data_IF_819107363915
#
_entry.id   IF_819107363915
#
_cell.length_a   1.000
_cell.length_b   1.000
_cell.length_c   1.000
_cell.angle_alpha   90.00
_cell.angle_beta   90.00
_cell.angle_gamma   90.00
#
_symmetry.space_group_name_H-M   'P 1'
#
loop_
_entity.id
_entity.type
_entity.pdbx_description
1 polymer ?
#
# COMPACT_ATOMS: atom_id res chain seq x y z
N UNK A 1 -37.09 10.88 -13.55
CA UNK A 1 -35.58 10.14 -14.48
C UNK A 1 -35.67 8.95 -15.12
N UNK A 2 -35.28 8.37 -15.71
CA UNK A 2 -35.14 7.12 -16.51
C UNK A 2 -33.91 6.06 -16.08
N UNK A 3 -34.02 5.52 -15.13
CA UNK A 3 -33.12 4.77 -14.74
C UNK A 3 -32.30 3.22 -15.44
N UNK A 4 -31.58 3.00 -15.99
CA UNK A 4 -31.06 1.63 -16.37
C UNK A 4 -31.42 0.58 -15.78
N UNK A 5 -31.62 -0.41 -16.34
CA UNK A 5 -31.58 -2.04 -15.45
C UNK A 5 -30.71 -2.15 -14.23
N UNK A 6 -29.57 -1.58 -14.99
CA UNK A 6 -28.21 -2.29 -13.54
C UNK A 6 -28.22 -0.87 -12.64
N UNK A 7 -29.02 0.31 -12.78
CA UNK A 7 -29.22 1.52 -11.73
C UNK A 7 -30.62 0.87 -11.25
N UNK A 8 -30.84 0.70 -11.58
CA UNK A 8 -32.87 0.28 -10.58
C UNK A 8 -32.23 -1.19 -9.77
N UNK A 9 -31.27 -1.62 -10.44
CA UNK A 9 -31.18 -3.10 -9.47
C UNK A 9 -30.12 -2.76 -8.37
N UNK A 10 -29.39 -2.00 -8.41
CA UNK A 10 -28.66 -0.75 -7.17
C UNK A 10 -30.13 -0.18 -6.13
N UNK A 11 -30.81 0.43 -7.12
CA UNK A 11 -31.97 0.98 -6.07
C UNK A 11 -32.95 0.31 -5.17
N UNK A 12 -33.53 -0.97 -6.15
CA UNK A 12 -34.53 -2.09 -5.29
C UNK A 12 -33.36 -2.88 -4.59
N UNK A 13 -32.20 -3.31 -4.58
CA UNK A 13 -31.69 -4.40 -3.65
C UNK A 13 -31.56 -4.30 -2.48
N UNK A 14 -32.35 -5.00 -1.52
CA UNK A 14 -32.22 -4.84 -0.37
C UNK A 14 -31.51 -5.79 0.70
N UNK A 15 -31.43 -6.69 1.80
CA UNK A 15 -31.00 -7.43 2.69
C UNK A 15 -29.51 -8.11 2.15
N UNK A 16 -28.40 -7.26 1.41
CA UNK A 16 -27.54 -7.91 1.43
C UNK A 16 -26.08 -6.44 0.35
N UNK A 17 -24.80 -7.03 0.73
CA UNK A 17 -24.36 -6.30 0.41
C UNK A 17 -23.78 -5.98 -0.98
N UNK A 18 -23.82 -4.55 -1.43
CA UNK A 18 -23.89 -4.49 -2.90
C UNK A 18 -22.26 -3.35 -3.27
N UNK A 19 -21.56 -3.87 -4.38
CA UNK A 19 -20.43 -3.45 -4.46
C UNK A 19 -20.57 -2.54 -6.08
N UNK A 20 -20.76 -1.19 -6.33
CA UNK A 20 -21.44 -0.38 -7.57
C UNK A 20 -19.48 -0.09 -7.80
N UNK A 21 -19.11 -1.07 -8.95
CA UNK A 21 -18.28 -0.28 -9.90
C UNK A 21 -18.40 0.50 -10.84
N UNK A 22 -18.20 1.65 -10.97
CA UNK A 22 -18.41 2.67 -12.46
C UNK A 22 -18.27 3.39 -12.32
N UNK A 23 -17.73 3.98 -14.02
CA UNK A 23 -16.76 5.25 -14.12
C UNK A 23 -17.06 6.65 -13.82
N UNK A 24 -16.29 7.60 -13.83
CA UNK A 24 -16.60 9.13 -13.40
C UNK A 24 -18.10 9.34 -14.44
N UNK A 25 -19.26 10.20 -13.91
CA UNK A 25 -20.05 10.48 -14.30
C UNK A 25 -21.50 10.00 -14.55
N UNK A 26 -21.01 8.20 -14.27
CA UNK A 26 -22.04 7.26 -14.45
C UNK A 26 -23.38 7.98 -13.79
N UNK A 27 -23.65 8.82 -12.91
CA UNK A 27 -24.58 9.23 -11.97
C UNK A 27 -24.56 8.16 -11.10
N UNK A 28 -23.35 7.98 -9.92
CA UNK A 28 -22.97 7.26 -8.78
C UNK A 28 -24.06 7.83 -7.88
N UNK A 29 -24.02 9.13 -7.74
CA UNK A 29 -24.19 9.87 -6.63
C UNK A 29 -25.84 9.83 -6.38
N UNK A 30 -26.09 10.43 -7.76
CA UNK A 30 -27.84 10.15 -8.36
C UNK A 30 -28.60 8.54 -8.01
N UNK A 31 -28.05 8.10 -7.96
CA UNK A 31 -28.31 6.74 -7.82
C UNK A 31 -28.34 6.04 -6.12
N UNK A 32 -27.27 6.61 -5.35
CA UNK A 32 -27.21 6.40 -4.21
C UNK A 32 -28.30 7.44 -3.93
N UNK A 33 -29.04 8.21 -3.91
CA UNK A 33 -29.74 9.32 -3.13
C UNK A 33 -30.96 8.61 -3.27
N UNK A 34 -31.53 8.19 -4.98
CA UNK A 34 -32.74 7.56 -4.89
C UNK A 34 -32.44 6.55 -4.05
N UNK A 35 -31.46 5.45 -4.20
CA UNK A 35 -31.76 4.45 -2.73
C UNK A 35 -31.94 4.32 -1.54
N UNK A 36 -31.75 5.84 -0.97
CA UNK A 36 -31.65 6.20 -0.05
C UNK A 36 -33.55 7.10 0.44
N UNK A 37 -33.95 7.65 -0.74
CA UNK A 37 -34.83 8.24 -0.81
C UNK A 37 -36.03 6.96 -0.72
N UNK A 38 -35.69 5.95 -1.96
CA UNK A 38 -36.52 4.99 -1.70
C UNK A 38 -36.67 3.61 -0.70
N UNK A 39 -35.95 3.95 0.04
CA UNK A 39 -35.45 3.34 1.43
C UNK A 39 -36.02 4.20 2.53
N UNK A 40 -36.16 5.01 2.46
CA UNK A 40 -36.87 5.61 3.80
C UNK A 40 -38.18 6.21 3.69
N UNK A 41 -38.90 6.19 2.22
CA UNK A 41 -40.48 6.46 1.47
C UNK A 41 -40.81 5.31 1.59
N UNK A 42 -40.10 3.93 1.68
CA UNK A 42 -40.85 2.64 1.84
C UNK A 42 -42.29 2.46 1.97
N UNK A 43 -43.44 1.89 1.76
CA UNK A 43 -44.75 1.92 2.35
C UNK A 43 -44.42 0.56 3.40
N UNK A 44 -43.77 -0.60 2.93
CA UNK A 44 -43.89 -1.96 3.65
C UNK A 44 -42.74 -1.72 4.97
N UNK A 45 -41.55 -1.77 4.89
CA UNK A 45 -40.55 -1.03 5.91
C UNK A 45 -39.79 0.15 5.83
N UNK A 46 -40.55 1.04 6.03
CA UNK A 46 -39.42 2.64 5.50
C UNK A 46 -38.22 2.26 6.87
N UNK A 47 -37.37 3.02 6.37
CA UNK A 47 -36.15 2.67 7.60
C UNK A 47 -35.79 4.13 7.56
N UNK A 48 -35.95 5.00 9.21
CA UNK A 48 -35.73 6.16 8.95
C UNK A 48 -34.27 6.86 8.51
N UNK A 49 -33.99 8.16 7.96
CA UNK A 49 -33.13 8.69 7.25
C UNK A 49 -31.84 8.91 8.66
N UNK A 50 -31.69 8.95 10.20
CA UNK A 50 -31.34 8.86 11.22
C UNK A 50 -30.37 7.39 11.64
N UNK A 51 -31.02 5.94 11.01
CA UNK A 51 -30.66 4.98 11.27
C UNK A 51 -29.35 4.63 9.99
N UNK A 52 -29.74 5.42 9.00
CA UNK A 52 -28.57 5.13 7.86
C UNK A 52 -27.40 6.15 8.40
N UNK A 53 -26.50 5.25 7.95
CA UNK A 53 -24.88 5.79 7.85
C UNK A 53 -24.53 6.12 6.49
N UNK A 54 -24.15 7.21 5.89
CA UNK A 54 -23.63 7.21 4.48
C UNK A 54 -22.27 8.20 5.00
N UNK A 55 -21.35 7.47 4.17
CA UNK A 55 -19.96 8.61 4.31
C UNK A 55 -19.49 8.59 2.95
N UNK A 56 -18.52 9.55 2.74
CA UNK A 56 -18.22 10.48 1.69
C UNK A 56 -16.75 10.91 2.13
N UNK A 57 -15.70 11.11 1.26
CA UNK A 57 -14.43 11.35 1.64
C UNK A 57 -14.77 12.93 1.81
N UNK A 58 -15.38 13.77 1.28
CA UNK A 58 -15.01 15.19 1.27
C UNK A 58 -16.55 15.56 2.13
N UNK A 59 -16.01 17.03 2.72
CA UNK A 59 -17.58 17.42 3.74
C UNK A 59 -18.13 17.85 2.65
N UNK A 60 -17.60 18.32 1.62
CA UNK A 60 -18.73 19.25 0.79
C UNK A 60 -19.28 18.21 0.09
N UNK A 61 -19.33 16.93 -0.60
CA UNK A 61 -20.01 16.07 -1.00
C UNK A 61 -21.11 15.60 0.27
N UNK A 62 -20.50 15.64 1.21
CA UNK A 62 -21.45 14.93 2.30
C UNK A 62 -22.52 15.78 2.38
N UNK A 63 -22.26 17.22 2.58
CA UNK A 63 -23.54 18.44 2.64
C UNK A 63 -24.30 18.57 1.01
N UNK A 64 -23.35 18.01 0.13
CA UNK A 64 -24.27 18.23 -1.43
C UNK A 64 -25.20 16.38 -1.47
N UNK A 65 -24.51 15.63 -0.73
CA UNK A 65 -25.90 14.58 -0.66
C UNK A 65 -27.06 14.76 0.71
N UNK A 66 -26.79 15.67 1.60
CA UNK A 66 -27.94 15.96 2.40
C UNK A 66 -28.59 16.91 1.78
N UNK A 67 -28.21 18.03 0.97
CA UNK A 67 -28.96 18.77 0.72
C UNK A 67 -30.11 18.00 -0.33
N UNK A 68 -29.65 17.14 -1.41
CA UNK A 68 -30.14 16.44 -2.47
C UNK A 68 -31.34 15.72 -2.12
N UNK A 69 -31.20 14.78 -0.56
CA UNK A 69 -31.99 14.60 -0.19
C UNK A 69 -33.25 14.90 0.25
N UNK A 70 -32.65 16.48 1.00
CA UNK A 70 -34.05 17.28 1.42
C UNK A 70 -34.53 17.57 0.45
N UNK A 71 -33.78 18.15 -0.79
CA UNK A 71 -34.48 18.58 -2.04
C UNK A 71 -35.63 17.63 -2.45
N UNK A 72 -35.37 16.32 -2.50
CA UNK A 72 -36.37 15.25 -2.99
C UNK A 72 -37.20 15.20 -1.89
N UNK A 73 -37.18 15.09 -0.66
CA UNK A 73 -38.03 14.81 0.58
C UNK A 73 -39.17 16.08 0.21
N UNK A 74 -38.68 17.12 0.03
CA UNK A 74 -39.46 18.46 -0.17
C UNK A 74 -40.52 18.43 -0.89
N UNK A 75 -39.98 18.06 -2.22
CA UNK A 75 -40.62 17.79 -3.41
C UNK A 75 -41.59 16.77 -3.28
N UNK A 76 -41.51 15.94 -2.55
CA UNK A 76 -42.59 14.74 -2.13
C UNK A 76 -43.70 15.38 -0.98
N UNK A 77 -43.35 16.30 -0.22
CA UNK A 77 -44.37 16.82 0.92
C UNK A 77 -45.42 17.63 -0.06
N UNK A 78 -43.92 19.04 -1.15
CA UNK A 78 -45.35 19.36 -2.15
C UNK A 78 -46.22 18.64 -2.82
N UNK A 79 -45.84 17.24 -3.04
CA UNK A 79 -47.10 16.73 -4.04
C UNK A 79 -48.18 16.13 -3.31
N UNK A 80 -47.55 15.75 -1.96
CA UNK A 80 -48.88 15.07 -0.83
C UNK A 80 -47.79 15.60 0.58
N UNK A 81 -49.01 16.85 0.71
CA UNK A 81 -48.62 17.64 2.33
C UNK A 81 -49.31 16.90 3.07
N UNK A 82 -50.00 15.61 2.73
CA UNK A 82 -50.46 14.16 4.30
C UNK A 82 -49.53 13.59 4.45
N UNK A 83 -48.67 13.25 4.06
CA UNK A 83 -47.40 12.12 4.44
C UNK A 83 -47.05 12.60 4.70
N UNK A 84 -47.44 11.96 6.48
CA UNK A 84 -46.95 12.06 7.54
C UNK A 84 -45.53 11.59 7.53
N UNK A 85 -45.08 10.25 6.81
CA UNK A 85 -43.84 9.85 6.16
C UNK A 85 -42.39 10.66 6.06
N UNK A 86 -43.11 11.49 4.97
CA UNK A 86 -42.30 12.32 4.72
C UNK A 86 -41.73 13.44 5.22
N UNK A 87 -42.80 13.88 5.95
CA UNK A 87 -42.87 14.87 7.13
C UNK A 87 -41.90 14.48 8.22
N UNK A 88 -42.12 13.07 8.84
CA UNK A 88 -40.90 12.96 9.86
C UNK A 88 -39.84 12.81 9.30
N UNK A 89 -39.10 12.68 8.14
CA UNK A 89 -37.51 12.24 7.44
C UNK A 89 -37.38 13.45 7.13
N UNK A 90 -38.28 14.66 6.81
CA UNK A 90 -37.54 16.12 6.51
C UNK A 90 -37.03 16.69 8.46
N UNK A 91 -38.18 16.04 9.31
CA UNK A 91 -37.33 16.72 10.54
C UNK A 91 -36.26 15.75 11.05
N UNK A 92 -36.01 14.82 10.70
CA UNK A 92 -34.74 13.98 10.75
C UNK A 92 -33.56 13.98 10.37
N UNK A 93 -33.78 14.59 9.05
CA UNK A 93 -32.87 14.81 7.99
C UNK A 93 -31.87 15.84 8.54
N UNK A 94 -32.07 16.85 9.69
CA UNK A 94 -30.66 17.36 10.40
C UNK A 94 -30.08 16.62 11.46
N UNK A 95 -30.59 15.50 11.78
CA UNK A 95 -29.97 14.32 12.35
C UNK A 95 -29.22 13.27 11.71
N UNK A 96 -29.35 12.93 10.53
CA UNK A 96 -28.50 11.96 9.60
C UNK A 96 -27.80 12.34 9.47
N UNK A 97 -26.74 10.82 9.71
CA UNK A 97 -25.48 10.24 9.55
C UNK A 97 -24.87 10.62 8.67
N UNK A 98 -25.02 11.47 7.91
CA UNK A 98 -24.40 12.11 6.12
C UNK A 98 -23.24 12.95 6.49
N UNK A 99 -21.58 12.06 6.38
CA UNK A 99 -20.98 12.73 7.27
C UNK A 99 -19.15 12.43 6.43
N UNK A 100 -18.34 12.90 6.65
CA UNK A 100 -16.93 11.93 5.84
C UNK A 100 -16.92 11.15 7.27
N UNK A 101 -15.77 10.04 6.76
CA UNK A 101 -15.61 8.69 7.80
C UNK A 101 -14.80 9.61 8.67
N UNK A 102 -13.97 10.16 8.80
CA UNK A 102 -13.36 11.11 9.59
C UNK A 102 -14.37 11.88 10.79
N UNK A 103 -15.11 12.80 10.04
CA UNK A 103 -15.96 12.90 11.21
C UNK A 103 -17.31 11.90 12.05
N UNK A 104 -17.34 10.73 11.06
CA UNK A 104 -18.01 9.80 11.88
C UNK A 104 -16.93 8.97 12.50
N UNK A 105 -15.94 8.92 12.62
CA UNK A 105 -14.82 8.33 13.54
C UNK A 105 -14.80 9.82 14.28
N UNK A 106 -14.69 11.04 14.98
CA UNK A 106 -14.38 11.43 15.47
C UNK A 106 -16.01 11.24 16.63
N UNK A 107 -17.12 11.85 15.94
CA UNK A 107 -18.14 11.45 16.93
C UNK A 107 -17.98 10.05 17.75
N UNK A 108 -18.21 8.98 17.11
CA UNK A 108 -17.79 7.24 17.63
C UNK A 108 -16.96 7.92 18.99
N UNK A 109 -15.70 7.94 18.77
CA UNK A 109 -14.55 8.59 19.91
C UNK A 109 -15.32 9.75 21.26
N UNK A 110 -16.09 10.72 20.75
CA UNK A 110 -16.83 11.05 21.50
C UNK A 110 -17.73 11.06 22.04
N UNK A 111 -18.28 10.22 21.57
CA UNK A 111 -20.05 9.35 22.01
C UNK A 111 -19.33 8.23 23.37
N UNK A 112 -18.16 8.35 23.20
CA UNK A 112 -17.49 6.88 23.89
C UNK A 112 -16.28 7.40 24.59
N UNK A 113 -15.80 8.78 24.97
CA UNK A 113 -14.65 9.11 26.00
C UNK A 113 -14.89 8.38 26.77
N UNK A 114 -15.80 8.23 27.56
CA UNK A 114 -15.75 7.47 29.06
C UNK A 114 -15.25 6.14 28.95
N UNK A 115 -15.32 5.53 27.92
CA UNK A 115 -14.85 4.00 27.46
C UNK A 115 -13.66 4.27 27.17
N UNK A 116 -12.51 5.05 27.01
CA UNK A 116 -11.02 4.88 26.09
C UNK A 116 -10.08 6.06 26.87
N UNK A 117 -11.18 6.40 28.11
CA UNK A 117 -10.21 7.12 29.16
C UNK A 117 -9.48 8.77 28.40
N UNK A 118 -10.47 9.07 27.77
CA UNK A 118 -10.21 10.40 27.33
C UNK A 118 -11.05 11.38 27.60
N UNK A 119 -10.60 12.86 27.49
CA UNK A 119 -11.15 14.14 27.78
C UNK A 119 -11.85 14.52 26.82
N UNK A 120 -13.01 14.26 27.08
CA UNK A 120 -14.43 15.02 26.19
C UNK A 120 -13.95 16.00 25.41
N UNK A 121 -13.71 17.09 26.20
CA UNK A 121 -12.84 18.51 25.38
C UNK A 121 -11.45 18.08 24.42
N UNK A 122 -11.08 16.90 23.97
CA UNK A 122 -9.95 16.45 23.06
C UNK A 122 -10.29 17.28 22.06
N UNK A 123 -9.23 18.05 21.39
CA UNK A 123 -9.41 18.29 20.14
C UNK A 123 -8.26 17.61 19.02
N UNK A 124 -8.60 17.66 17.89
CA UNK A 124 -7.85 16.62 16.95
C UNK A 124 -6.77 17.86 16.20
N UNK A 125 -5.18 16.98 16.50
CA UNK A 125 -4.11 17.93 16.17
C UNK A 125 -4.24 18.21 15.28
N UNK A 126 -3.32 19.33 14.58
CA UNK A 126 -3.02 19.27 12.90
C UNK A 126 -1.45 18.49 12.78
N UNK A 127 -1.14 17.89 11.56
CA UNK A 127 -0.02 17.42 10.80
C UNK A 127 1.23 18.13 11.69
N UNK A 128 1.26 19.47 11.67
CA UNK A 128 2.49 20.01 11.96
C UNK A 128 2.79 19.76 13.74
N UNK A 129 1.64 19.63 14.49
CA UNK A 129 1.51 19.55 16.16
C UNK A 129 2.29 17.77 15.58
N UNK A 130 1.93 16.66 15.25
CA UNK A 130 1.93 16.03 15.40
C UNK A 130 3.29 15.18 14.62
N UNK A 131 3.95 15.90 14.04
CA UNK A 131 4.90 15.90 13.39
C UNK A 131 6.34 16.13 14.31
N UNK A 132 5.60 17.27 14.82
CA UNK A 132 6.96 17.97 16.13
C UNK A 132 6.60 17.38 17.34
N UNK A 133 5.35 17.02 17.69
CA UNK A 133 5.33 15.99 18.53
C UNK A 133 6.20 14.49 18.60
N UNK A 134 6.05 13.57 17.21
CA UNK A 134 6.77 12.86 17.43
C UNK A 134 8.19 12.73 17.51
N UNK A 135 8.55 13.92 16.60
CA UNK A 135 10.18 14.32 16.70
C UNK A 135 10.69 14.42 17.98
N UNK A 136 9.69 14.91 18.62
CA UNK A 136 10.39 15.44 20.13
C UNK A 136 10.39 14.08 21.29
N UNK A 137 9.77 12.85 20.94
CA UNK A 137 9.64 11.68 21.65
C UNK A 137 10.38 11.06 21.31
N UNK A 138 10.59 10.85 20.10
CA UNK A 138 11.54 9.74 18.93
C UNK A 138 13.03 10.20 19.54
N UNK A 139 13.22 11.96 19.35
CA UNK A 139 14.78 12.34 20.16
C UNK A 139 14.79 11.89 21.45
N UNK A 140 14.03 11.92 22.22
CA UNK A 140 14.04 11.69 23.68
C UNK A 140 14.37 10.31 24.11
N UNK A 141 13.79 9.33 23.06
CA UNK A 141 13.71 7.83 23.27
C UNK A 141 14.93 7.76 22.96
N UNK A 142 15.08 8.29 21.80
CA UNK A 142 17.03 7.58 21.32
C UNK A 142 17.76 8.01 22.32
N UNK A 143 17.85 9.33 22.66
CA UNK A 143 18.74 9.68 24.02
C UNK A 143 18.93 8.65 24.93
N UNK A 144 17.77 8.62 25.73
CA UNK A 144 17.57 7.19 26.97
C UNK A 144 18.29 5.97 26.88
N UNK A 145 18.09 5.65 25.05
CA UNK A 145 18.87 4.46 24.83
C UNK A 145 19.91 4.62 24.61
N UNK A 146 20.67 5.90 23.73
CA UNK A 146 22.06 5.94 23.66
C UNK A 146 23.01 6.27 25.53
N UNK A 147 22.19 6.61 25.99
CA UNK A 147 22.91 6.74 27.37
C UNK A 147 22.60 5.26 28.37
N UNK A 148 21.72 4.75 28.18
CA UNK A 148 22.24 3.27 28.43
C UNK A 148 23.15 2.25 28.08
N UNK A 149 23.69 2.73 26.49
CA UNK A 149 25.02 2.14 26.06
C UNK A 149 24.67 0.78 26.19
N UNK A 150 23.38 0.17 25.41
CA UNK A 150 23.49 -1.01 25.35
C UNK A 150 23.51 -1.60 23.53
N UNK A 151 24.97 -2.81 24.04
CA UNK A 151 25.58 -2.93 22.58
C UNK A 151 24.77 -3.09 21.56
N UNK A 152 23.58 -3.64 21.45
CA UNK A 152 22.55 -4.61 20.97
C UNK A 152 22.18 -2.95 20.13
N UNK A 153 21.82 -1.88 20.76
CA UNK A 153 21.50 -0.67 19.96
C UNK A 153 22.31 0.25 19.30
N UNK A 154 23.65 -0.23 19.94
CA UNK A 154 24.73 0.81 19.15
C UNK A 154 24.86 0.12 18.02
N UNK A 155 25.11 -1.28 17.91
CA UNK A 155 25.38 -1.75 16.64
C UNK A 155 23.92 -1.97 15.48
N UNK A 156 23.18 -1.74 16.13
CA UNK A 156 22.23 -1.13 15.08
C UNK A 156 22.33 0.23 14.50
N UNK A 157 22.17 1.17 15.74
CA UNK A 157 22.55 2.57 15.65
C UNK A 157 23.51 2.85 14.29
N UNK A 158 24.80 2.01 14.47
CA UNK A 158 26.11 2.32 13.42
C UNK A 158 25.26 1.46 12.29
N UNK A 159 24.74 0.47 12.20
CA UNK A 159 24.09 -0.24 10.84
C UNK A 159 23.44 0.86 10.15
N UNK A 160 22.38 1.64 10.63
CA UNK A 160 21.30 2.51 9.84
C UNK A 160 22.15 4.15 10.13
N UNK A 161 23.36 4.49 10.60
CA UNK A 161 23.54 5.71 10.21
C UNK A 161 24.45 5.58 9.12
N UNK A 162 23.93 5.69 7.92
CA UNK A 162 24.39 6.25 6.47
C UNK A 162 24.65 7.91 6.46
N UNK A 163 25.90 8.18 7.12
CA UNK A 163 26.31 9.42 6.44
C UNK A 163 26.12 10.22 7.67
N UNK A 164 26.18 11.48 7.34
CA UNK A 164 26.27 12.52 8.03
C UNK A 164 25.98 13.13 9.45
N UNK A 165 24.50 12.31 9.31
CA UNK A 165 23.52 12.61 10.18
C UNK A 165 23.03 11.59 11.25
N UNK A 166 22.83 11.97 12.34
CA UNK A 166 22.27 10.62 13.45
C UNK A 166 20.64 10.50 13.14
N UNK A 167 20.06 11.22 12.42
CA UNK A 167 18.48 11.01 12.11
C UNK A 167 18.15 9.54 11.68
N UNK A 168 19.10 8.90 10.88
CA UNK A 168 18.61 7.54 9.90
C UNK A 168 18.03 7.00 10.50
N UNK A 169 17.84 7.01 12.12
CA UNK A 169 17.15 5.91 12.83
C UNK A 169 16.13 6.54 13.22
N UNK A 170 16.09 7.63 13.45
CA UNK A 170 14.51 8.40 14.11
C UNK A 170 13.66 8.33 13.09
N UNK A 171 14.24 8.69 11.80
CA UNK A 171 13.21 8.87 10.39
C UNK A 171 12.49 7.00 10.00
N UNK A 172 13.59 6.31 10.62
CA UNK A 172 13.41 4.36 10.25
C UNK A 172 12.02 4.27 11.34
N UNK A 173 12.07 4.67 12.92
CA UNK A 173 11.42 4.30 13.64
C UNK A 173 9.73 4.71 13.33
N UNK A 174 10.32 6.31 12.93
CA UNK A 174 8.31 7.03 12.20
C UNK A 174 7.82 6.58 11.49
N UNK A 175 8.71 6.05 10.49
CA UNK A 175 8.30 5.44 9.55
C UNK A 175 7.62 4.12 9.72
N UNK A 176 8.18 3.18 10.74
CA UNK A 176 8.01 1.88 10.80
C UNK A 176 6.05 2.32 11.64
N UNK A 177 6.40 3.52 12.88
CA UNK A 177 5.83 3.83 13.86
C UNK A 177 3.92 4.36 12.70
N UNK A 178 4.39 5.14 11.61
CA UNK A 178 3.53 5.12 10.96
C UNK A 178 2.51 4.24 10.07
N UNK A 179 3.35 3.30 10.09
CA UNK A 179 2.92 1.93 8.88
C UNK A 179 2.13 0.57 10.00
N UNK A 180 2.63 0.81 10.96
CA UNK A 180 2.28 -0.33 12.06
C UNK A 180 0.57 0.65 12.63
N UNK A 181 0.79 2.08 12.76
CA UNK A 181 -0.38 2.87 13.14
C UNK A 181 -1.55 2.53 12.44
N UNK A 182 -1.73 2.29 11.52
CA UNK A 182 -2.24 2.48 10.08
C UNK A 182 -2.95 0.40 9.98
N UNK A 183 -2.55 -0.14 11.50
CA UNK A 183 -3.08 -1.32 11.16
C UNK A 183 -4.16 -1.50 12.46
N UNK A 184 -5.05 -2.47 12.50
CA UNK A 184 -6.37 -2.16 13.41
C UNK A 184 -5.88 -2.97 15.26
N UNK A 185 -4.94 -3.59 15.00
CA UNK A 185 -3.87 -3.70 16.39
C UNK A 185 -2.32 -3.46 16.03
N UNK A 186 -1.67 -2.83 16.36
CA UNK A 186 -0.34 -2.14 16.12
C UNK A 186 0.66 -2.89 16.40
N UNK A 187 0.21 -3.54 18.19
CA UNK A 187 0.92 -4.05 19.03
C UNK A 187 1.12 -5.26 18.69
N UNK A 188 0.29 -6.50 18.12
CA UNK A 188 0.15 -7.53 17.38
C UNK A 188 0.81 -7.60 16.12
N UNK A 189 0.47 -6.75 15.20
CA UNK A 189 1.42 -6.86 13.88
C UNK A 189 2.96 -6.76 14.32
N UNK A 190 3.07 -5.69 14.84
CA UNK A 190 4.59 -5.89 15.06
C UNK A 190 5.11 -7.19 15.74
N UNK A 191 4.68 -7.68 17.14
CA UNK A 191 4.95 -8.95 17.24
C UNK A 191 4.94 -9.81 15.96
N UNK A 192 3.70 -10.14 15.15
CA UNK A 192 3.54 -10.83 14.39
C UNK A 192 4.80 -10.92 13.18
N UNK A 193 4.92 -9.39 12.98
CA UNK A 193 5.92 -9.41 11.64
C UNK A 193 7.44 -9.68 12.31
N UNK A 194 7.99 -9.57 13.32
CA UNK A 194 8.95 -9.96 14.31
C UNK A 194 9.16 -11.25 14.41
N UNK A 195 8.14 -12.43 14.88
CA UNK A 195 8.41 -13.51 14.76
C UNK A 195 8.67 -13.97 12.99
N UNK A 196 8.23 -13.72 12.35
CA UNK A 196 8.51 -13.92 10.96
C UNK A 196 10.34 -14.72 10.81
N UNK A 197 11.19 -13.71 11.61
CA UNK A 197 12.68 -13.67 11.58
C UNK A 197 12.82 -14.62 12.62
N UNK A 198 12.49 -15.02 13.58
CA UNK A 198 12.63 -16.20 14.64
C UNK A 198 12.42 -17.47 14.20
N UNK A 199 14.08 -17.79 13.43
CA UNK A 199 13.78 -19.30 13.07
C UNK A 199 15.19 -19.81 13.37
N UNK A 200 15.09 -21.11 13.93
CA UNK A 200 15.72 -21.65 14.60
C UNK A 200 17.00 -22.59 14.21
N UNK A 201 16.87 -22.63 12.97
CA UNK A 201 18.19 -23.33 11.59
C UNK A 201 17.96 -22.59 10.80
N UNK A 202 19.06 -23.49 9.97
CA UNK A 202 19.25 -22.90 8.38
C UNK A 202 18.76 -23.05 7.63
N UNK A 203 17.63 -24.85 7.53
CA UNK A 203 16.48 -24.89 7.27
C UNK A 203 15.59 -24.36 6.82
N UNK A 204 15.10 -24.12 8.13
CA UNK A 204 13.50 -23.10 8.65
C UNK A 204 14.00 -21.58 7.79
N UNK A 205 15.43 -21.19 8.24
CA UNK A 205 15.49 -19.70 7.51
C UNK A 205 15.22 -20.14 5.84
N UNK A 206 16.09 -20.86 5.44
CA UNK A 206 15.88 -21.32 3.47
C UNK A 206 14.37 -21.32 3.66
N UNK A 207 13.45 -22.16 4.20
CA UNK A 207 12.25 -22.21 3.62
C UNK A 207 10.98 -20.55 4.39
N UNK A 208 11.59 -20.20 4.82
CA UNK A 208 11.07 -18.84 5.16
C UNK A 208 10.40 -18.51 3.88
N UNK A 209 9.33 -17.51 4.44
CA UNK A 209 8.53 -16.77 3.11
C UNK A 209 9.70 -15.78 2.77
N UNK A 210 9.48 -14.93 3.91
CA UNK A 210 11.29 -14.00 3.45
C UNK A 210 12.06 -14.21 2.24
N UNK A 211 12.73 -15.27 3.15
CA UNK A 211 14.12 -15.71 2.19
C UNK A 211 13.62 -16.22 0.71
N UNK A 212 12.53 -17.12 0.68
CA UNK A 212 12.01 -17.36 -0.20
C UNK A 212 11.79 -16.46 -1.68
N UNK A 213 11.28 -14.94 -1.07
CA UNK A 213 11.19 -13.54 -1.37
C UNK A 213 12.21 -13.20 -1.79
N UNK A 214 13.65 -12.84 -1.11
CA UNK A 214 15.01 -12.69 -1.39
C UNK A 214 15.40 -13.69 -2.62
N UNK A 215 15.35 -14.71 -2.77
CA UNK A 215 15.95 -15.81 -3.55
C UNK A 215 15.26 -15.59 -4.77
N UNK A 216 14.14 -15.03 -4.92
CA UNK A 216 13.39 -14.47 -6.00
C UNK A 216 14.11 -13.30 -6.45
N UNK A 217 14.04 -12.37 -5.78
CA UNK A 217 14.47 -11.05 -6.04
C UNK A 217 16.14 -11.30 -6.85
N UNK A 218 16.84 -12.12 -6.21
CA UNK A 218 18.10 -12.32 -6.61
C UNK A 218 17.98 -12.87 -8.17
N UNK A 219 16.90 -13.93 -8.14
CA UNK A 219 16.59 -14.77 -9.80
C UNK A 219 16.65 -13.59 -10.82
N UNK A 220 15.83 -12.99 -10.32
CA UNK A 220 15.16 -11.42 -10.86
C UNK A 220 16.35 -10.66 -11.39
N UNK A 221 17.25 -10.19 -10.80
CA UNK A 221 18.48 -9.86 -11.00
C UNK A 221 19.38 -10.59 -12.00
N UNK A 222 19.22 -11.57 -11.72
CA UNK A 222 20.05 -12.82 -12.55
C UNK A 222 19.72 -12.67 -13.95
N UNK A 223 18.72 -12.65 -13.82
CA UNK A 223 17.80 -12.76 -14.88
C UNK A 223 17.74 -11.46 -15.94
N UNK A 224 18.16 -10.46 -15.26
CA UNK A 224 18.32 -9.08 -15.78
C UNK A 224 19.90 -8.72 -16.29
N UNK A 225 20.72 -9.42 -15.59
CA UNK A 225 21.70 -9.46 -16.33
C UNK A 225 22.39 -10.57 -17.62
N UNK A 226 21.43 -11.77 -17.52
CA UNK A 226 21.57 -12.54 -18.90
C UNK A 226 20.86 -12.41 -19.77
N UNK A 227 19.84 -11.12 -19.85
CA UNK A 227 19.98 -10.62 -20.99
C UNK A 227 20.53 -9.77 -21.54
N UNK A 228 21.35 -8.66 -20.52
CA UNK A 228 22.65 -7.78 -20.95
C UNK A 228 23.41 -9.08 -22.10
N UNK A 229 23.98 -10.26 -21.40
CA UNK A 229 25.10 -11.01 -21.35
C UNK A 229 24.38 -11.65 -22.92
N UNK A 230 23.29 -11.77 -22.81
CA UNK A 230 22.91 -12.39 -24.11
C UNK A 230 22.70 -11.36 -25.53
N UNK A 231 22.52 -10.02 -25.05
CA UNK A 231 22.94 -9.04 -26.19
C UNK A 231 24.27 -8.81 -26.56
N UNK A 232 25.40 -8.61 -25.63
CA UNK A 232 26.82 -8.64 -25.72
C UNK A 232 27.05 -9.82 -26.89
N UNK A 233 26.07 -11.45 -26.76
CA UNK A 233 26.52 -12.17 -27.34
C UNK A 233 26.64 -11.91 -28.59
N UNK A 234 25.00 -11.48 -29.04
CA UNK A 234 24.37 -11.05 -30.27
C UNK A 234 25.37 -10.35 -30.95
N UNK A 235 25.90 -9.34 -30.67
CA UNK A 235 26.95 -7.76 -30.83
C UNK A 235 28.04 -8.64 -31.08
N UNK A 236 28.41 -9.57 -30.42
CA UNK A 236 29.87 -10.30 -30.48
C UNK A 236 29.72 -11.37 -31.73
N UNK A 237 28.73 -11.84 -31.87
CA UNK A 237 28.46 -12.86 -33.48
C UNK A 237 27.97 -11.85 -34.64
N UNK A 238 27.55 -10.58 -34.32
CA UNK A 238 27.01 -10.17 -35.42
C UNK A 238 28.24 -9.89 -36.68
N UNK A 239 28.22 -9.33 -37.95
CA UNK A 239 28.67 -9.66 -39.31
C UNK A 239 30.40 -9.17 -38.56
N UNK A 240 30.64 -7.65 -38.38
CA UNK A 240 31.83 -7.12 -37.50
C UNK A 240 32.13 -7.43 -36.28
N UNK A 241 31.40 -8.08 -35.66
CA UNK A 241 31.75 -8.18 -34.35
C UNK A 241 32.52 -8.96 -33.46
N UNK A 242 32.96 -8.85 -32.74
CA UNK A 242 34.49 -9.62 -32.37
C UNK A 242 34.71 -10.79 -31.97
N UNK A 243 33.64 -11.98 -32.20
CA UNK A 243 33.38 -13.14 -32.08
C UNK A 243 34.16 -13.73 -31.33
N UNK A 244 33.68 -13.26 -30.04
CA UNK A 244 33.74 -13.68 -28.13
C UNK A 244 32.80 -14.53 -27.59
N UNK A 245 32.14 -15.41 -28.57
CA UNK A 245 31.24 -16.05 -28.02
C UNK A 245 31.70 -16.95 -26.71
N UNK A 246 33.25 -17.69 -27.22
CA UNK A 246 33.80 -18.82 -26.23
C UNK A 246 33.83 -17.96 -24.43
N UNK A 247 33.73 -16.62 -24.73
CA UNK A 247 34.73 -16.15 -23.58
C UNK A 247 33.23 -15.78 -22.70
N UNK A 248 31.53 -15.96 -23.30
CA UNK A 248 30.72 -15.58 -23.02
C UNK A 248 29.36 -16.53 -22.31
N UNK A 249 29.55 -17.30 -23.60
CA UNK A 249 28.67 -18.86 -22.93
C UNK A 249 28.92 -19.24 -22.02
N UNK A 250 29.99 -19.58 -21.49
CA UNK A 250 30.26 -20.14 -20.27
C UNK A 250 29.83 -19.41 -18.98
N UNK A 251 30.07 -18.27 -18.59
CA UNK A 251 29.31 -17.37 -17.81
C UNK A 251 28.01 -16.78 -18.20
N UNK A 252 27.06 -17.13 -19.37
CA UNK A 252 25.79 -17.09 -19.76
C UNK A 252 24.89 -18.77 -18.83
N UNK A 253 25.56 -20.00 -19.80
CA UNK A 253 25.50 -20.97 -19.20
C UNK A 253 25.17 -21.17 -17.94
N UNK A 254 26.53 -20.50 -16.92
CA UNK A 254 26.38 -20.77 -15.44
C UNK A 254 25.77 -20.27 -14.62
N UNK A 255 25.43 -19.12 -15.28
CA UNK A 255 23.98 -17.92 -14.75
C UNK A 255 23.02 -18.78 -14.96
N UNK A 256 22.78 -19.07 -15.76
CA UNK A 256 21.19 -20.48 -16.64
C UNK A 256 21.19 -20.91 -15.60
N UNK A 257 22.22 -22.09 -15.21
CA UNK A 257 22.21 -22.98 -14.17
C UNK A 257 22.08 -22.75 -12.86
N UNK A 258 22.43 -21.29 -11.92
CA UNK A 258 22.38 -20.45 -10.98
C UNK A 258 20.69 -19.97 -10.82
N UNK A 259 20.73 -19.44 -11.61
CA UNK A 259 19.18 -19.25 -11.30
C UNK A 259 17.68 -20.44 -11.44
N UNK A 260 17.81 -21.39 -11.26
CA UNK A 260 17.51 -22.69 -11.07
C UNK A 260 17.49 -23.36 -9.56
N UNK A 261 18.43 -22.66 -8.66
CA UNK A 261 18.79 -22.76 -7.35
C UNK A 261 17.33 -22.62 -6.71
N UNK A 262 17.06 -24.13 -5.64
CA UNK A 262 16.12 -24.03 -4.51
C UNK A 262 16.08 -22.98 -3.52
N UNK A 263 17.36 -22.90 -3.00
CA UNK A 263 17.59 -22.33 -1.77
C UNK A 263 18.75 -21.20 -2.24
N UNK A 264 18.86 -20.38 -1.02
CA UNK A 264 19.77 -19.00 -0.93
C UNK A 264 21.31 -19.78 -1.05
N UNK A 265 21.64 -20.70 -0.22
CA UNK A 265 22.89 -20.84 0.01
C UNK A 265 23.49 -21.56 -1.07
N UNK A 266 22.53 -22.56 -1.71
CA UNK A 266 23.15 -23.02 -3.07
C UNK A 266 23.41 -22.18 -3.80
N UNK A 267 22.40 -20.89 -3.94
CA UNK A 267 23.09 -20.03 -5.04
C UNK A 267 24.19 -19.35 -4.64
N UNK A 268 24.11 -18.69 -3.64
CA UNK A 268 25.85 -18.12 -3.61
C UNK A 268 27.09 -18.81 -3.62
N UNK A 269 26.43 -20.46 -2.89
CA UNK A 269 27.94 -21.52 -3.38
C UNK A 269 28.16 -21.42 -4.76
N UNK A 270 26.84 -21.47 -5.83
CA UNK A 270 27.46 -21.74 -7.09
C UNK A 270 28.01 -20.04 -7.81
N UNK A 271 27.42 -19.02 -7.46
CA UNK A 271 28.41 -17.84 -7.61
C UNK A 271 29.29 -17.71 -7.25
N UNK A 272 29.97 -17.96 -6.72
CA UNK A 272 31.37 -18.11 -6.27
C UNK A 272 32.15 -18.88 -7.67
N UNK A 273 31.32 -19.49 -8.39
CA UNK A 273 31.88 -20.70 -9.10
C UNK A 273 31.86 -19.90 -10.63
N UNK A 274 31.63 -18.91 -10.98
CA UNK A 274 31.52 -18.52 -11.95
C UNK A 274 32.70 -17.95 -12.73
N UNK A 275 33.15 -18.28 -14.07
CA UNK A 275 34.37 -19.11 -15.32
C UNK A 275 34.53 -17.17 -15.24
N UNK A 276 35.79 -17.10 -14.63
CA UNK A 276 36.50 -15.73 -15.40
C UNK A 276 37.08 -15.89 -16.84
N UNK A 277 36.59 -15.34 -17.40
CA UNK A 277 37.18 -15.08 -19.05
C UNK A 277 37.43 -13.50 -19.21
N UNK A 278 38.50 -14.19 -20.38
CA UNK A 278 38.68 -12.40 -21.26
C UNK A 278 37.80 -12.12 -22.44
N UNK A 279 37.92 -11.31 -22.71
CA UNK A 279 36.94 -10.80 -23.86
C UNK A 279 38.26 -10.60 -24.76
N UNK A 280 39.03 -11.73 -25.80
CA UNK A 280 39.27 -11.61 -26.96
C UNK A 280 39.06 -11.62 -28.30
N UNK A 281 38.98 -10.59 -28.83
CA UNK A 281 38.00 -10.98 -30.39
C UNK A 281 39.00 -10.86 -31.27
N UNK A 282 38.94 -11.04 -32.63
CA UNK A 282 39.49 -11.11 -33.71
C UNK A 282 40.04 -9.62 -33.46
N UNK A 283 41.24 -9.98 -34.67
CA UNK A 283 42.40 -8.66 -34.49
C UNK A 283 41.09 -7.78 -35.61
N UNK A 284 40.64 -8.06 -36.89
CA UNK A 284 39.99 -7.17 -37.73
C UNK A 284 38.27 -6.97 -37.25
N UNK A 285 38.20 -6.94 -36.19
CA UNK A 285 37.01 -6.34 -35.89
C UNK A 285 36.51 -4.53 -35.59
N UNK A 286 35.05 -4.50 -35.58
CA UNK A 286 35.08 -3.37 -34.82
C UNK A 286 35.23 -2.79 -33.62
N UNK A 287 36.40 -1.76 -33.61
CA UNK A 287 36.67 -1.77 -32.11
C UNK A 287 35.46 -0.98 -30.98
N UNK A 288 34.51 -0.18 -31.62
CA UNK A 288 33.18 0.30 -30.77
C UNK A 288 32.69 -1.21 -30.61
N UNK A 289 32.16 -2.02 -31.32
CA UNK A 289 31.12 -3.26 -30.66
C UNK A 289 32.20 -4.00 -29.99
N UNK A 290 33.37 -3.87 -29.66
CA UNK A 290 34.47 -4.67 -29.30
C UNK A 290 34.79 -4.00 -27.87
N UNK A 291 34.52 -2.76 -27.58
CA UNK A 291 34.54 -1.96 -26.17
C UNK A 291 33.09 -2.26 -26.14
N UNK A 292 31.77 -2.33 -26.93
CA UNK A 292 30.48 -2.09 -26.41
C UNK A 292 30.39 -3.88 -25.38
N UNK A 293 30.85 -4.46 -26.17
CA UNK A 293 30.63 -6.10 -25.61
C UNK A 293 31.59 -5.84 -24.06
N UNK A 294 32.55 -5.66 -24.12
CA UNK A 294 33.19 -5.48 -23.03
C UNK A 294 32.44 -4.45 -21.54
N UNK A 295 31.57 -3.45 -22.01
CA UNK A 295 31.18 -2.76 -20.58
C UNK A 295 30.20 -3.13 -20.50
N UNK A 296 29.23 -4.24 -21.09
CA UNK A 296 28.47 -4.84 -20.57
C UNK A 296 28.76 -5.83 -20.30
N UNK A 297 29.73 -6.70 -20.55
CA UNK A 297 30.59 -7.98 -19.72
C UNK A 297 31.06 -7.75 -18.26
N UNK A 298 31.09 -6.20 -18.22
CA UNK A 298 31.94 -5.37 -16.95
C UNK A 298 31.01 -5.24 -16.07
N UNK A 299 29.77 -4.45 -16.45
CA UNK A 299 28.70 -4.06 -16.02
C UNK A 299 27.54 -5.35 -15.35
N UNK A 300 27.65 -6.19 -15.81
CA UNK A 300 26.84 -7.61 -15.68
C UNK A 300 27.69 -8.42 -14.34
#
# INVERSE_FOLDING_TARGET
MKWTDKQQKVIDTRDRNILVSAAAGSGKTAVLVERIIKMITDEENPTDVNQLLVVTFTRAAASEMKERIREALEKMEEDNPNDLNVQKQLSLIHNANISTIDSFCARVVKDNFDKIDLDPNFRIADENEIEMLQSDIVEEMLEEYYLATDDEFMELAEKYSTGKTSDSIGELILRMYKFASGQIDPEKWIKEAISVYDVSSKEEMEQSKWMQGYLELQKNRLEGILSQLNIALTISESEDGPKCAKALTPIIDKLQEITKSRTYSAMQSELQNIPSTRVSGKKDCNERKKEQVKAIKNDA
#
